data_IF_185179302718
#
_entry.id   IF_185179302718
#
_cell.length_a   1.000
_cell.length_b   1.000
_cell.length_c   1.000
_cell.angle_alpha   90.00
_cell.angle_beta   90.00
_cell.angle_gamma   90.00
#
_symmetry.space_group_name_H-M   'P 1'
#
loop_
_entity.id
_entity.type
_entity.pdbx_description
1 polymer ?
#
# COMPACT_ATOMS: atom_id res chain seq x y z
N UNK A 1 -5.78 19.25 8.53
CA UNK A 1 -5.54 18.81 7.20
C UNK A 1 -4.63 17.89 6.81
N UNK A 2 -5.24 16.70 6.54
CA UNK A 2 -4.01 15.44 6.38
C UNK A 2 -3.55 15.56 5.18
N UNK A 3 -2.85 14.76 4.82
CA UNK A 3 -2.00 14.56 3.51
C UNK A 3 -2.46 14.54 2.11
N UNK A 4 -3.28 13.04 2.39
CA UNK A 4 -4.36 13.16 1.81
C UNK A 4 -5.20 14.44 0.70
N UNK A 5 -5.27 14.98 1.93
CA UNK A 5 -6.82 16.33 1.61
C UNK A 5 -5.66 17.37 0.58
N UNK A 6 -4.60 17.43 0.86
CA UNK A 6 -3.66 18.72 0.64
C UNK A 6 -3.18 18.29 -0.62
N UNK A 7 -2.82 16.63 -1.17
CA UNK A 7 -2.97 16.28 -2.06
C UNK A 7 -4.07 16.49 -3.51
N UNK A 8 -5.00 15.89 -2.95
CA UNK A 8 -6.41 16.23 -3.34
C UNK A 8 -6.86 18.11 -3.65
N UNK A 9 -6.24 18.71 -2.53
CA UNK A 9 -6.74 19.83 -2.77
C UNK A 9 -5.56 20.66 -3.88
N UNK A 10 -4.26 20.38 -4.40
CA UNK A 10 -3.48 20.16 -5.08
C UNK A 10 -3.47 20.65 -6.24
N UNK A 11 -4.27 19.33 -6.60
CA UNK A 11 -4.61 18.83 -8.05
C UNK A 11 -6.05 19.51 -8.65
N UNK A 12 -6.82 19.85 -7.47
CA UNK A 12 -8.04 20.43 -8.11
C UNK A 12 -7.73 22.38 -8.13
N UNK A 13 -7.00 22.79 -7.75
CA UNK A 13 -6.51 24.07 -8.01
C UNK A 13 -5.67 23.96 -9.40
N UNK A 14 -4.56 23.30 -9.45
CA UNK A 14 -4.01 23.22 -10.63
C UNK A 14 -4.85 22.89 -11.78
N UNK A 15 -6.08 22.18 -11.84
CA UNK A 15 -7.49 22.38 -12.16
C UNK A 15 -7.52 23.14 -13.05
N UNK A 16 -8.41 23.97 -11.67
CA UNK A 16 -9.03 25.46 -11.82
C UNK A 16 -7.97 26.55 -12.09
N UNK A 17 -7.01 25.85 -12.48
CA UNK A 17 -6.10 27.18 -13.57
C UNK A 17 -5.94 26.98 -14.63
N UNK A 18 -6.18 25.56 -15.53
CA UNK A 18 -6.19 25.38 -16.86
C UNK A 18 -7.78 25.22 -16.98
N UNK A 19 -8.74 24.66 -16.36
CA UNK A 19 -10.10 24.79 -16.89
C UNK A 19 -11.28 26.06 -16.22
N UNK A 20 -11.19 26.52 -16.96
CA UNK A 20 -12.19 28.29 -16.36
C UNK A 20 -13.59 27.22 -15.83
N UNK A 21 -14.23 26.10 -16.79
CA UNK A 21 -15.74 25.87 -16.35
C UNK A 21 -15.54 25.57 -14.64
N UNK A 22 -14.46 24.56 -14.56
CA UNK A 22 -14.34 23.93 -13.72
C UNK A 22 -13.82 24.82 -12.38
N UNK A 23 -12.94 26.19 -12.86
CA UNK A 23 -12.78 27.18 -11.78
C UNK A 23 -14.01 27.58 -11.32
N UNK A 24 -15.38 27.68 -11.48
CA UNK A 24 -16.34 28.23 -11.06
C UNK A 24 -16.57 27.47 -10.30
N UNK A 25 -17.13 26.15 -10.46
CA UNK A 25 -17.43 25.52 -9.59
C UNK A 25 -16.83 24.77 -8.12
N UNK A 26 -15.44 24.99 -8.67
CA UNK A 26 -14.61 24.71 -7.56
C UNK A 26 -14.75 26.33 -6.34
N UNK A 27 -14.85 27.64 -6.90
CA UNK A 27 -15.49 28.45 -5.84
C UNK A 27 -16.51 28.66 -5.32
N UNK A 28 -17.48 27.74 -5.27
CA UNK A 28 -19.10 27.22 -4.70
C UNK A 28 -18.55 26.95 -3.13
N UNK A 29 -19.03 27.93 -2.61
CA UNK A 29 -19.27 28.08 -1.07
C UNK A 29 -19.44 26.84 -0.31
N UNK A 30 -20.45 26.42 -1.12
CA UNK A 30 -20.90 25.14 -0.35
C UNK A 30 -20.34 23.83 -0.80
N UNK A 31 -19.18 23.95 -0.93
CA UNK A 31 -18.34 22.89 -2.08
C UNK A 31 -16.93 22.94 -0.67
N UNK A 32 -16.38 21.71 0.18
CA UNK A 32 -15.83 21.28 0.34
C UNK A 32 -14.82 20.27 0.57
N UNK A 33 -13.12 20.93 0.86
CA UNK A 33 -12.58 19.56 0.30
C UNK A 33 -12.71 18.60 1.60
N UNK A 34 -12.87 18.71 2.48
CA UNK A 34 -13.27 17.33 3.52
C UNK A 34 -13.80 16.83 2.89
N UNK A 35 -15.28 16.93 2.54
CA UNK A 35 -16.17 16.75 1.98
C UNK A 35 -16.10 15.87 0.85
N UNK A 36 -15.55 16.45 -0.14
CA UNK A 36 -14.90 15.83 -1.72
C UNK A 36 -13.81 14.68 -0.97
N UNK A 37 -13.15 14.69 0.34
CA UNK A 37 -12.37 13.55 0.69
C UNK A 37 -13.59 12.61 1.42
N UNK A 38 -14.13 12.85 1.83
CA UNK A 38 -15.59 11.58 2.50
C UNK A 38 -16.24 11.45 1.55
N UNK A 39 -16.44 12.00 0.44
CA UNK A 39 -17.28 11.57 -0.67
C UNK A 39 -16.44 10.69 -1.49
N UNK A 40 -15.04 10.90 -2.26
CA UNK A 40 -13.97 9.57 -2.16
C UNK A 40 -14.00 8.57 -1.32
N UNK A 41 -13.85 8.46 -0.19
CA UNK A 41 -14.06 7.13 0.35
C UNK A 41 -15.20 6.30 0.58
N UNK A 42 -16.26 7.09 0.46
CA UNK A 42 -17.72 6.42 -0.22
C UNK A 42 -17.98 6.14 -1.34
N UNK A 43 -17.01 6.53 -2.28
CA UNK A 43 -17.16 5.97 -3.47
C UNK A 43 -15.99 4.76 -3.19
N UNK A 44 -14.77 4.86 -2.55
CA UNK A 44 -13.61 3.92 -2.74
C UNK A 44 -14.47 2.55 -1.64
N UNK A 45 -15.45 2.83 -0.19
CA UNK A 45 -16.18 1.90 0.41
C UNK A 45 -17.02 1.14 -0.44
N UNK A 46 -17.95 1.60 -1.34
CA UNK A 46 -18.90 1.41 -2.30
C UNK A 46 -17.92 -0.04 -3.57
N UNK A 47 -16.87 0.39 -3.89
CA UNK A 47 -15.95 -0.34 -4.79
C UNK A 47 -15.60 -1.92 -4.21
N UNK A 48 -15.16 -1.51 -2.77
CA UNK A 48 -15.10 -2.61 -1.83
C UNK A 48 -15.83 -4.41 -1.42
N UNK A 49 -17.13 -3.17 -1.64
CA UNK A 49 -18.12 -4.41 -1.53
C UNK A 49 -18.15 -5.40 -0.25
N UNK A 50 -17.75 -5.16 0.92
CA UNK A 50 -17.35 -6.25 1.78
C UNK A 50 -15.90 -6.41 1.91
N UNK A 51 -14.97 -5.93 0.99
CA UNK A 51 -13.40 -6.86 1.30
C UNK A 51 -13.01 -5.54 2.20
N UNK A 52 -11.93 -6.04 2.77
CA UNK A 52 -11.07 -5.21 3.75
C UNK A 52 -10.06 -4.03 2.95
N UNK A 53 -10.31 -4.44 1.50
CA UNK A 53 -9.40 -2.98 0.38
C UNK A 53 -9.73 -3.32 -0.35
N UNK A 54 -9.27 -2.03 -1.39
CA UNK A 54 -9.77 -1.99 -3.14
C UNK A 54 -8.48 -0.97 -3.44
N UNK A 55 -7.97 -1.20 -4.25
CA UNK A 55 -7.04 -0.57 -5.17
C UNK A 55 -7.97 0.33 -5.97
N UNK A 56 -7.56 1.57 -6.30
CA UNK A 56 -7.86 2.39 -6.98
C UNK A 56 -7.39 3.30 -7.73
N UNK A 57 -6.82 3.36 -8.70
CA UNK A 57 -5.69 4.15 -9.65
C UNK A 57 -6.04 5.92 -9.49
N UNK A 58 -5.25 6.71 -9.64
CA UNK A 58 -5.10 7.96 -8.83
C UNK A 58 -6.06 8.84 -10.33
N UNK A 59 -6.17 8.34 -11.32
CA UNK A 59 -7.20 9.00 -12.20
C UNK A 59 -8.98 8.80 -11.69
N UNK A 60 -8.59 7.80 -11.32
CA UNK A 60 -10.44 7.57 -10.85
C UNK A 60 -9.99 8.43 -9.44
N UNK A 61 -9.56 8.16 -8.55
CA UNK A 61 -9.61 9.19 -7.36
C UNK A 61 -9.58 10.33 -7.77
N UNK A 62 -9.26 11.18 -9.02
CA UNK A 62 -9.02 12.58 -9.45
C UNK A 62 -10.55 12.90 -9.67
N UNK A 63 -10.80 11.60 -10.90
CA UNK A 63 -12.25 11.97 -11.24
C UNK A 63 -13.41 12.16 -10.25
N UNK A 64 -13.18 11.55 -9.28
CA UNK A 64 -14.36 11.39 -8.32
C UNK A 64 -14.04 12.83 -7.90
N UNK A 65 -13.25 13.44 -7.07
CA UNK A 65 -13.25 14.50 -6.90
C UNK A 65 -13.63 15.83 -7.42
N UNK A 66 -13.30 15.63 -9.24
CA UNK A 66 -13.78 16.65 -9.61
C UNK A 66 -14.90 16.66 -10.15
N UNK A 67 -15.70 15.48 -10.26
CA UNK A 67 -17.22 15.06 -10.30
C UNK A 67 -17.70 16.08 -8.54
N UNK A 68 -17.53 15.74 -7.67
CA UNK A 68 -17.61 16.22 -6.75
C UNK A 68 -18.18 18.08 -6.97
N UNK A 69 -17.46 18.32 -7.33
CA UNK A 69 -17.33 19.74 -7.36
C UNK A 69 -18.32 20.30 -8.87
N UNK A 70 -18.60 19.49 -9.55
CA UNK A 70 -18.73 19.48 -11.09
C UNK A 70 -20.96 19.07 -10.52
N UNK A 71 -21.22 18.31 -9.69
CA UNK A 71 -22.80 17.91 -9.59
C UNK A 71 -23.47 18.56 -8.11
N UNK A 72 -23.90 19.66 -8.45
CA UNK A 72 -24.80 20.28 -7.01
C UNK A 72 -25.21 19.53 -5.80
N UNK A 73 -25.57 18.22 -6.61
CA UNK A 73 -26.69 17.98 -5.47
C UNK A 73 -26.38 16.32 -4.99
N UNK A 74 -24.74 16.30 -4.66
CA UNK A 74 -24.56 14.76 -3.81
C UNK A 74 -24.64 15.06 -2.22
N UNK A 75 -25.54 14.13 -2.21
CA UNK A 75 -25.59 13.69 -0.77
C UNK A 75 -24.38 12.75 -0.11
N UNK A 76 -23.79 13.55 0.21
CA UNK A 76 -22.67 12.77 1.50
C UNK A 76 -23.01 11.73 2.40
N UNK A 77 -23.53 10.90 2.47
CA UNK A 77 -23.88 9.99 3.72
C UNK A 77 -22.52 9.37 4.40
N UNK A 78 -23.45 9.80 5.82
CA UNK A 78 -22.07 9.63 6.79
C UNK A 78 -21.28 7.75 6.83
N UNK A 79 -20.13 7.82 6.68
CA UNK A 79 -19.75 7.30 6.53
C UNK A 79 -19.51 6.71 7.50
N UNK A 80 -20.45 5.42 8.26
CA UNK A 80 -20.64 4.28 9.57
C UNK A 80 -18.87 3.72 9.60
N UNK A 81 -18.03 4.32 10.47
CA UNK A 81 -16.81 3.95 10.89
C UNK A 81 -16.68 2.32 11.57
N UNK A 82 -17.39 1.30 10.81
CA UNK A 82 -17.25 0.07 11.63
C UNK A 82 -16.07 -0.67 11.72
N UNK A 83 -15.49 -0.30 12.80
CA UNK A 83 -14.37 -1.51 13.43
C UNK A 83 -14.65 -2.82 13.58
N UNK A 84 -14.88 -3.44 12.76
CA UNK A 84 -14.99 -4.93 13.31
C UNK A 84 -13.42 -5.46 13.68
N UNK A 85 -13.57 -5.83 14.83
CA UNK A 85 -12.27 -6.70 15.14
C UNK A 85 -12.89 -8.25 15.12
N UNK A 86 -12.36 -8.84 14.04
CA UNK A 86 -12.38 -10.30 14.59
C UNK A 86 -11.56 -10.83 14.84
N UNK A 87 -12.19 -11.63 16.25
CA UNK A 87 -10.85 -12.55 16.73
C UNK A 87 -10.94 -14.12 15.99
N UNK A 88 -10.52 -15.16 15.90
CA UNK A 88 -10.36 -16.00 15.44
C UNK A 88 -10.78 -17.48 15.98
N UNK A 89 -12.05 -17.67 15.08
CA UNK A 89 -12.73 -18.70 15.33
C UNK A 89 -12.59 -19.88 14.59
N UNK A 90 -12.25 -21.28 15.21
CA UNK A 90 -11.56 -22.69 14.28
C UNK A 90 -12.78 -23.12 13.04
N UNK A 91 -12.07 -23.61 12.16
CA UNK A 91 -12.56 -24.44 10.85
C UNK A 91 -12.51 -25.89 11.48
N UNK A 92 -13.16 -27.19 10.94
CA UNK A 92 -13.06 -27.97 10.14
C UNK A 92 -13.52 -27.81 8.64
N UNK A 93 -13.04 -27.92 7.79
CA UNK A 93 -12.73 -28.97 6.59
C UNK A 93 -14.03 -29.84 5.81
N UNK A 94 -14.30 -29.84 4.47
CA UNK A 94 -13.78 -30.54 3.26
C UNK A 94 -14.77 -30.62 2.09
N UNK A 95 -14.15 -30.81 0.97
CA UNK A 95 -14.57 -31.20 -0.25
C UNK A 95 -14.65 -30.10 -1.87
N UNK A 96 -13.67 -30.18 -2.37
CA UNK A 96 -13.60 -30.90 -3.48
C UNK A 96 -14.46 -30.83 -5.01
N UNK A 97 -14.16 -29.73 -5.97
CA UNK A 97 -14.10 -30.08 -7.18
C UNK A 97 -15.78 -30.45 -8.38
N UNK A 98 -16.05 -30.22 -9.32
CA UNK A 98 -14.85 -29.57 -10.81
C UNK A 98 -15.36 -28.85 -11.63
N UNK A 99 -14.35 -28.46 -12.51
CA UNK A 99 -14.23 -27.28 -13.64
C UNK A 99 -15.33 -27.33 -14.60
N UNK A 100 -15.21 -26.18 -15.42
CA UNK A 100 -15.15 -26.96 -17.16
C UNK A 100 -14.78 -25.80 -17.85
N UNK A 101 -13.67 -26.15 -18.73
CA UNK A 101 -12.07 -25.59 -19.41
C UNK A 101 -13.20 -24.61 -20.44
N UNK A 102 -12.02 -23.60 -21.04
CA UNK A 102 -12.44 -23.32 -22.76
C UNK A 102 -10.95 -22.56 -23.01
N UNK A 103 -10.76 -23.10 -24.41
CA UNK A 103 -9.04 -22.95 -25.23
C UNK A 103 -8.51 -21.58 -25.35
N UNK A 104 -7.25 -21.63 -26.06
CA UNK A 104 -6.47 -20.86 -25.89
C UNK A 104 -5.95 -19.95 -27.31
N UNK A 105 -5.52 -18.52 -27.00
CA UNK A 105 -4.71 -18.29 -28.24
C UNK A 105 -4.59 -16.92 -28.61
N UNK A 106 -2.73 -15.77 -28.60
CA UNK A 106 -2.12 -16.22 -28.79
C UNK A 106 -0.93 -15.57 -28.11
N UNK A 107 0.28 -15.78 -28.13
CA UNK A 107 1.43 -14.69 -28.13
C UNK A 107 1.68 -14.08 -28.87
N UNK A 108 2.17 -12.67 -28.19
CA UNK A 108 2.84 -11.32 -29.23
C UNK A 108 4.11 -11.11 -28.06
N UNK A 109 4.85 -11.30 -28.43
CA UNK A 109 6.77 -10.61 -28.37
C UNK A 109 6.49 -9.13 -28.92
N UNK A 110 7.31 -8.33 -27.90
CA UNK A 110 8.29 -7.11 -28.53
C UNK A 110 8.78 -6.53 -27.25
N UNK A 111 9.75 -6.57 -26.72
CA UNK A 111 10.53 -5.99 -27.80
C UNK A 111 11.09 -4.53 -26.99
N UNK A 112 12.63 -4.58 -26.36
CA UNK A 112 12.86 -3.92 -25.19
C UNK A 112 12.87 -2.08 -25.48
N UNK A 113 13.29 -1.17 -24.57
CA UNK A 113 13.40 -0.17 -24.34
C UNK A 113 12.55 0.82 -23.73
N UNK A 114 12.49 1.15 -22.45
CA UNK A 114 12.04 2.37 -21.63
C UNK A 114 12.85 2.40 -20.03
N UNK A 115 14.26 2.21 -19.93
CA UNK A 115 14.94 2.21 -18.96
C UNK A 115 15.28 3.69 -18.47
N UNK A 116 14.94 4.58 -19.43
CA UNK A 116 14.99 6.26 -19.36
C UNK A 116 14.06 7.28 -18.77
N UNK A 117 12.57 6.65 -18.84
CA UNK A 117 11.51 6.92 -18.22
C UNK A 117 10.85 6.51 -16.64
N UNK A 118 11.85 5.93 -15.67
CA UNK A 118 11.26 5.64 -14.55
C UNK A 118 11.31 6.09 -13.22
N UNK A 119 12.32 7.76 -13.99
CA UNK A 119 12.47 8.62 -12.63
C UNK A 119 11.48 9.97 -12.56
N UNK A 120 10.40 10.18 -13.23
CA UNK A 120 9.93 11.24 -13.21
C UNK A 120 8.38 11.26 -12.77
N UNK A 121 7.78 10.07 -12.41
CA UNK A 121 6.82 9.48 -11.93
C UNK A 121 6.92 8.83 -10.78
N UNK A 122 7.87 9.34 -10.05
CA UNK A 122 7.73 8.37 -8.58
C UNK A 122 6.90 9.28 -7.34
N UNK A 123 5.97 10.10 -8.00
CA UNK A 123 5.18 10.49 -6.87
C UNK A 123 3.71 10.27 -6.47
N UNK A 124 2.92 9.52 -5.38
CA UNK A 124 1.66 9.38 -5.03
C UNK A 124 0.91 7.73 -5.71
N UNK A 125 2.19 6.52 -5.46
CA UNK A 125 1.39 5.59 -5.17
C UNK A 125 2.07 5.21 -3.66
N UNK A 126 1.06 5.14 -2.56
CA UNK A 126 1.24 4.50 -1.90
C UNK A 126 0.45 3.50 -1.76
N UNK A 127 0.62 1.82 -2.78
CA UNK A 127 0.32 0.69 -2.19
C UNK A 127 0.45 0.13 -0.66
N UNK A 128 -0.39 -0.45 -0.19
CA UNK A 128 -0.06 -0.82 1.51
C UNK A 128 1.00 -1.86 1.45
N UNK A 129 1.57 -2.08 0.06
CA UNK A 129 2.53 -3.51 0.36
C UNK A 129 3.54 -2.42 -0.62
N UNK A 130 4.74 -1.88 -0.81
CA UNK A 130 5.34 -1.71 -1.99
C UNK A 130 6.64 -2.85 -1.76
N UNK A 131 6.79 -4.15 -2.76
CA UNK A 131 8.11 -4.47 -3.01
C UNK A 131 9.21 -3.50 -3.53
N UNK A 132 10.04 -3.25 -2.65
CA UNK A 132 11.09 -2.15 -2.23
C UNK A 132 12.44 -2.81 -3.18
N UNK A 133 13.14 -2.30 -3.97
CA UNK A 133 14.59 -2.81 -4.53
C UNK A 133 15.10 -3.19 -3.68
N UNK A 134 16.11 -3.84 -4.27
CA UNK A 134 17.04 -4.44 -3.07
C UNK A 134 17.65 -4.07 -2.33
N UNK A 135 17.92 -3.97 -1.25
CA UNK A 135 18.45 -3.56 -0.17
C UNK A 135 20.26 -3.27 -0.29
N UNK A 136 20.46 -2.15 -0.36
CA UNK A 136 22.20 -2.30 -1.13
C UNK A 136 23.02 -2.72 0.26
N UNK A 137 23.90 -4.10 -0.28
CA UNK A 137 24.55 -4.64 0.65
C UNK A 137 25.42 -3.94 1.50
N UNK A 138 25.62 -4.41 2.62
CA UNK A 138 25.81 -3.67 3.80
C UNK A 138 25.35 -2.50 4.37
N UNK A 139 23.78 -2.38 4.20
CA UNK A 139 23.17 -1.33 4.66
C UNK A 139 23.38 -1.68 6.51
N UNK A 140 23.43 -0.91 6.79
CA UNK A 140 22.61 -1.03 8.80
C UNK A 140 21.33 -1.18 8.73
N UNK A 141 20.46 -2.45 9.39
CA UNK A 141 19.17 -2.35 9.05
C UNK A 141 18.84 -1.96 10.51
N UNK A 142 19.80 -1.51 11.32
CA UNK A 142 18.83 -0.11 12.13
C UNK A 142 18.59 0.88 11.93
N UNK A 143 19.20 1.32 10.60
CA UNK A 143 18.82 2.67 9.54
C UNK A 143 17.24 2.61 8.40
N UNK A 144 17.36 1.46 8.41
CA UNK A 144 15.88 1.19 7.80
C UNK A 144 14.83 1.07 8.36
N UNK A 145 13.93 2.27 8.73
CA UNK A 145 12.62 2.80 8.98
C UNK A 145 11.62 3.14 8.03
N UNK A 146 11.59 3.04 6.75
CA UNK A 146 10.85 3.11 6.02
C UNK A 146 10.22 1.96 5.87
N UNK A 147 8.63 2.02 5.69
CA UNK A 147 7.94 0.51 5.27
C UNK A 147 8.36 -0.03 4.45
N UNK A 148 7.80 -1.42 3.86
CA UNK A 148 7.85 -1.75 2.79
C UNK A 148 8.50 -3.21 3.27
N UNK A 149 8.70 -3.94 1.73
CA UNK A 149 9.58 -5.28 1.85
C UNK A 149 10.53 -5.22 0.79
N UNK A 150 11.94 -5.26 1.16
CA UNK A 150 12.97 -5.71 0.83
C UNK A 150 14.09 -6.63 0.34
N UNK A 151 14.37 -6.83 -0.40
CA UNK A 151 14.94 -7.79 -0.69
C UNK A 151 16.57 -7.67 0.10
N UNK A 152 16.71 -8.40 0.61
CA UNK A 152 18.51 -8.90 1.10
C UNK A 152 18.75 -9.89 -0.17
N UNK A 153 20.41 -9.40 -0.63
CA UNK A 153 21.21 -10.16 -1.39
C UNK A 153 22.64 -9.77 -0.42
N UNK A 154 23.13 -10.12 0.63
CA UNK A 154 24.36 -10.12 1.06
C UNK A 154 24.38 -9.84 2.47
N UNK A 155 25.76 -9.53 2.40
CA UNK A 155 25.79 -9.49 4.44
C UNK A 155 25.26 -8.04 4.69
N UNK A 156 24.82 -7.35 5.97
CA UNK A 156 23.88 -6.57 6.48
C UNK A 156 24.34 -6.17 8.13
N UNK A 157 24.97 -5.09 8.16
CA UNK A 157 25.36 -5.30 9.91
C UNK A 157 23.98 -5.05 10.91
N UNK A 158 23.82 -5.33 11.75
CA UNK A 158 22.80 -5.85 12.42
C UNK A 158 22.12 -6.77 12.50
N UNK A 159 22.17 -7.05 11.05
CA UNK A 159 21.17 -8.53 11.24
C UNK A 159 20.95 -9.96 12.04
N UNK A 160 20.51 -10.60 12.08
CA UNK A 160 20.22 -11.61 12.61
C UNK A 160 21.14 -12.74 12.19
N UNK A 161 21.42 -13.03 10.73
CA UNK A 161 22.05 -13.71 10.22
C UNK A 161 23.75 -12.94 9.46
N UNK A 162 24.87 -13.73 9.23
CA UNK A 162 25.85 -13.33 8.22
C UNK A 162 25.52 -12.68 7.12
N UNK A 163 24.72 -13.57 6.07
CA UNK A 163 24.60 -13.01 4.82
C UNK A 163 23.15 -14.07 4.35
N UNK A 164 22.41 -13.05 3.82
CA UNK A 164 20.70 -13.58 3.75
C UNK A 164 20.39 -13.15 1.92
N UNK A 165 19.67 -14.11 1.47
CA UNK A 165 18.95 -13.97 0.27
C UNK A 165 17.66 -13.89 0.23
N UNK A 166 16.91 -13.73 1.62
CA UNK A 166 15.88 -13.75 1.72
C UNK A 166 15.10 -12.13 1.93
N UNK A 167 14.04 -11.81 2.60
CA UNK A 167 13.69 -10.38 2.34
C UNK A 167 13.82 -9.53 4.08
N UNK A 168 13.82 -8.51 4.23
CA UNK A 168 13.34 -7.88 4.98
C UNK A 168 11.88 -6.95 5.22
N UNK A 169 11.11 -7.27 5.93
CA UNK A 169 9.77 -6.13 6.15
C UNK A 169 9.76 -5.63 7.58
N UNK A 170 9.25 -4.28 6.74
CA UNK A 170 9.79 -3.28 8.04
C UNK A 170 7.75 -2.78 8.00
N UNK A 171 7.26 -2.72 9.44
CA UNK A 171 6.22 -2.34 9.30
C UNK A 171 5.75 -1.01 10.34
N UNK A 172 4.83 -0.50 9.92
CA UNK A 172 4.74 0.81 11.21
C UNK A 172 3.84 0.04 12.03
N UNK A 173 4.15 0.84 13.41
CA UNK A 173 2.98 0.28 14.42
C UNK A 173 2.33 1.21 14.87
N UNK A 174 3.00 2.49 14.88
CA UNK A 174 1.91 3.72 15.02
C UNK A 174 2.57 4.77 14.20
N UNK A 175 1.75 5.90 13.82
CA UNK A 175 2.00 7.13 12.87
C UNK A 175 3.31 8.03 13.86
N UNK A 176 4.01 7.03 14.03
CA UNK A 176 5.14 7.87 14.40
C UNK A 176 6.30 7.14 14.75
N UNK A 177 7.49 6.85 14.19
CA UNK A 177 9.29 6.31 14.61
C UNK A 177 9.01 4.90 14.85
N UNK A 178 7.95 4.12 15.67
CA UNK A 178 7.85 2.94 15.75
C UNK A 178 7.32 1.90 14.51
N UNK A 179 8.51 0.82 14.43
CA UNK A 179 8.56 0.18 13.81
C UNK A 179 8.89 -1.96 14.07
N UNK A 180 8.17 -2.43 13.52
CA UNK A 180 8.63 -3.88 13.66
C UNK A 180 9.26 -4.31 12.33
N UNK A 181 10.77 -4.90 12.67
CA UNK A 181 11.29 -5.63 11.30
C UNK A 181 11.56 -7.00 11.63
N UNK A 182 10.61 -7.67 10.50
CA UNK A 182 10.55 -9.08 10.10
C UNK A 182 11.96 -9.59 9.33
N UNK A 183 12.91 -10.45 9.82
CA UNK A 183 13.63 -10.99 8.62
C UNK A 183 13.58 -12.34 8.41
N UNK A 184 13.21 -12.55 7.20
CA UNK A 184 12.86 -14.15 6.44
C UNK A 184 13.96 -14.51 6.29
N UNK A 185 14.43 -15.28 6.45
CA UNK A 185 15.42 -16.51 5.96
C UNK A 185 15.30 -17.72 5.29
N UNK A 186 15.06 -17.76 3.72
CA UNK A 186 14.79 -19.23 3.49
C UNK A 186 16.19 -19.73 2.61
N UNK A 187 16.57 -21.07 3.00
CA UNK A 187 17.58 -21.23 2.01
C UNK A 187 17.27 -23.05 1.57
N UNK A 188 18.29 -23.63 1.10
CA UNK A 188 17.70 -24.91 0.83
C UNK A 188 17.71 -25.92 2.14
N UNK A 189 18.75 -25.39 2.95
CA UNK A 189 18.86 -26.55 4.81
C UNK A 189 18.12 -26.00 5.26
N UNK A 190 17.19 -24.70 5.34
CA UNK A 190 16.63 -23.92 6.61
C UNK A 190 15.59 -22.64 5.84
N UNK A 191 14.53 -23.07 6.88
CA UNK A 191 13.49 -21.55 6.75
C UNK A 191 13.64 -20.98 8.15
N UNK A 192 13.92 -19.33 7.82
CA UNK A 192 13.60 -19.05 9.93
C UNK A 192 12.93 -17.56 9.23
N UNK A 193 12.71 -17.14 10.56
CA UNK A 193 11.92 -16.18 10.68
C UNK A 193 12.01 -15.28 12.06
N UNK A 194 13.34 -14.08 12.15
CA UNK A 194 13.40 -12.91 13.18
C UNK A 194 12.67 -12.20 13.10
N UNK A 195 12.34 -11.45 14.48
CA UNK A 195 11.48 -10.81 14.56
C UNK A 195 11.72 -9.47 15.69
N UNK A 196 11.76 -8.30 15.33
CA UNK A 196 12.47 -7.24 16.36
C UNK A 196 11.49 -6.29 16.45
N UNK A 197 11.05 -5.42 17.67
CA UNK A 197 10.44 -4.35 17.81
C UNK A 197 11.54 -3.32 17.59
N UNK A 198 11.57 -2.30 17.63
CA UNK A 198 12.70 -1.39 16.92
C UNK A 198 12.08 0.19 17.31
N UNK A 199 11.56 0.13 18.88
CA UNK A 199 11.24 0.80 19.79
C UNK A 199 12.89 1.35 20.33
N UNK A 200 13.65 2.51 19.91
CA UNK A 200 14.31 2.99 20.74
C UNK A 200 15.89 2.48 20.11
N UNK A 201 16.04 1.72 18.75
CA UNK A 201 17.28 1.39 18.00
C UNK A 201 18.17 0.40 18.50
N UNK A 202 17.79 -0.31 19.78
CA UNK A 202 18.27 -1.00 20.69
C UNK A 202 17.52 -2.62 20.71
N UNK A 203 17.11 -2.71 20.05
CA UNK A 203 15.86 -4.09 20.02
C UNK A 203 17.00 -5.14 19.77
N UNK A 204 17.08 -6.40 20.03
CA UNK A 204 17.41 -7.29 19.89
C UNK A 204 16.54 -8.26 19.22
N UNK A 205 17.24 -9.40 17.63
CA UNK A 205 16.20 -9.97 17.31
C UNK A 205 16.08 -11.32 17.55
N UNK A 206 14.80 -11.69 17.48
CA UNK A 206 14.25 -12.55 18.45
C UNK A 206 13.72 -13.75 17.10
N UNK A 207 14.71 -15.10 17.22
CA UNK A 207 14.04 -16.06 16.32
C UNK A 207 12.68 -16.74 16.93
N UNK A 208 11.33 -16.60 15.31
CA UNK A 208 10.50 -17.55 15.79
C UNK A 208 10.93 -19.20 15.53
N UNK A 209 10.54 -19.76 16.64
CA UNK A 209 10.25 -21.25 16.72
C UNK A 209 8.90 -21.69 15.85
N UNK A 210 9.53 -21.97 14.50
CA UNK A 210 8.59 -23.04 13.38
C UNK A 210 8.19 -24.74 13.91
N UNK A 211 6.73 -24.82 14.22
CA UNK A 211 6.28 -26.16 14.33
C UNK A 211 6.16 -26.44 12.69
N UNK A 212 6.55 -27.90 12.25
CA UNK A 212 6.27 -28.51 11.66
C UNK A 212 4.49 -28.86 11.96
N UNK A 213 3.33 -28.53 10.83
CA UNK A 213 1.77 -28.66 11.19
C UNK A 213 1.87 -29.93 10.25
#
# INVERSE_FOLDING_TARGET
MTSFETTIQAYLENRAKTDSLFAETYKKANKSIEECVKYIYSKARKLAKGRNAVGVDEATVYGWAVHYYDEDDIKVNKVQERVEVVAPASEPAKAEQPKPQLKPQPKRKRGDDNSLQLSLFGGLLNPLFIFKEALATGTDLNTVKTAGIYRLTGSYPNAPFTQSWGCLIVLPISYGADYIQIAVESTSQYFEIYTRNDVSNSSSWKKIALSSV
#
